data_IF_833787623392
#
_entry.id   IF_833787623392
#
_cell.length_a   1.000
_cell.length_b   1.000
_cell.length_c   1.000
_cell.angle_alpha   90.00
_cell.angle_beta   90.00
_cell.angle_gamma   90.00
#
_symmetry.space_group_name_H-M   'P 1'
#
loop_
_entity.id
_entity.type
_entity.pdbx_description
1 polymer ?
#
# COMPACT_ATOMS: atom_id res chain seq x y z
N UNK A 1 10.90 -15.30 4.14
CA UNK A 1 9.65 -14.67 3.55
C UNK A 1 9.82 -14.20 2.04
N UNK A 2 8.21 -14.58 1.75
CA UNK A 2 8.30 -14.09 0.03
C UNK A 2 8.65 -12.59 -0.60
N UNK A 3 8.42 -11.94 0.50
CA UNK A 3 8.95 -10.53 0.17
C UNK A 3 10.39 -9.25 0.71
N UNK A 4 10.88 -10.52 1.54
CA UNK A 4 11.56 -10.52 2.74
C UNK A 4 12.85 -8.75 1.94
N UNK A 5 13.02 -8.19 1.97
CA UNK A 5 13.37 -7.18 1.52
C UNK A 5 13.13 -6.14 -0.01
N UNK A 6 11.85 -6.56 -0.05
CA UNK A 6 11.04 -5.50 -0.66
C UNK A 6 10.44 -4.36 0.33
N UNK A 7 10.47 -3.03 -0.71
CA UNK A 7 9.78 -1.90 -0.48
C UNK A 7 8.21 -2.04 -1.25
N UNK A 8 7.40 -2.13 -0.64
CA UNK A 8 5.97 -1.58 -1.83
C UNK A 8 5.38 -0.02 -1.16
N UNK A 9 5.30 0.97 -2.40
CA UNK A 9 5.09 2.33 -1.96
C UNK A 9 3.12 2.26 -2.37
N UNK A 10 2.36 3.02 -1.67
CA UNK A 10 1.11 2.98 -2.12
C UNK A 10 0.81 4.79 -1.82
N UNK A 11 1.28 5.16 -3.18
CA UNK A 11 0.85 6.69 -3.10
C UNK A 11 -0.38 6.92 -3.57
N UNK A 12 -0.95 8.65 -3.42
CA UNK A 12 -2.28 9.11 -2.84
C UNK A 12 -2.44 8.94 -4.62
N UNK A 13 -3.68 8.87 -5.18
CA UNK A 13 -4.00 9.05 -6.74
C UNK A 13 -4.40 10.61 -6.55
N UNK A 14 -3.49 10.78 -8.22
CA UNK A 14 -3.96 12.54 -8.30
C UNK A 14 -5.01 12.57 -9.60
N UNK A 15 -5.68 11.88 -9.57
CA UNK A 15 -6.28 12.02 -10.53
C UNK A 15 -8.16 12.75 -10.04
N UNK A 16 -8.42 13.94 -10.50
CA UNK A 16 -10.00 14.64 -10.07
C UNK A 16 -10.66 13.28 -10.06
N UNK A 17 -11.60 13.13 -9.16
CA UNK A 17 -12.72 12.60 -8.73
C UNK A 17 -12.26 10.51 -8.97
N UNK A 18 -11.06 10.50 -8.48
CA UNK A 18 -10.35 8.99 -8.14
C UNK A 18 -10.26 9.08 -6.72
N UNK A 19 -11.03 7.97 -6.62
CA UNK A 19 -11.30 7.16 -4.69
C UNK A 19 -10.91 6.05 -4.61
N UNK A 20 -10.08 5.15 -5.43
CA UNK A 20 -9.58 3.97 -5.30
C UNK A 20 -8.13 4.22 -4.84
N UNK A 21 -8.15 3.22 -4.37
CA UNK A 21 -6.41 3.18 -3.28
C UNK A 21 -5.60 1.06 -4.28
N UNK A 22 -4.54 1.56 -4.47
CA UNK A 22 -4.13 0.36 -4.71
C UNK A 22 -3.61 -0.86 -3.71
N UNK A 23 -3.94 -0.84 -2.69
CA UNK A 23 -4.05 -1.54 -1.59
C UNK A 23 -4.86 -1.01 -0.32
N UNK A 24 -5.86 -2.57 0.18
CA UNK A 24 -6.60 -1.80 1.60
C UNK A 24 -5.69 -2.43 2.80
N UNK A 25 -5.98 -1.84 4.16
CA UNK A 25 -5.59 -2.23 5.26
C UNK A 25 -4.92 -4.20 5.14
N UNK A 26 -6.30 -4.72 4.34
CA UNK A 26 -5.97 -6.45 4.73
C UNK A 26 -4.94 -6.42 3.35
N UNK A 27 -5.11 -6.18 2.29
CA UNK A 27 -3.95 -6.37 1.77
C UNK A 27 -2.31 -6.45 2.25
N UNK A 28 -2.20 -4.61 2.86
CA UNK A 28 -0.88 -4.20 3.64
C UNK A 28 -0.51 -5.40 4.79
N UNK A 29 -1.63 -5.95 5.57
CA UNK A 29 -1.56 -6.91 6.18
C UNK A 29 -0.63 -8.14 5.76
N UNK A 30 -1.51 -8.74 4.72
CA UNK A 30 -0.70 -9.69 3.70
C UNK A 30 0.57 -9.53 3.96
N UNK A 31 0.84 -8.64 3.01
CA UNK A 31 2.30 -8.24 2.29
C UNK A 31 3.18 -8.02 3.54
N UNK A 32 2.82 -7.56 4.58
CA UNK A 32 3.88 -7.20 5.86
C UNK A 32 4.10 -8.56 6.40
N UNK A 33 3.01 -9.11 6.64
CA UNK A 33 3.18 -11.11 6.73
C UNK A 33 4.01 -12.31 6.34
N UNK A 34 4.13 -11.35 4.75
CA UNK A 34 5.49 -12.05 4.11
C UNK A 34 6.33 -11.59 3.85
N UNK A 35 7.03 -10.59 4.78
CA UNK A 35 8.23 -10.13 4.75
C UNK A 35 8.27 -8.34 4.02
N UNK A 36 6.95 -7.94 3.37
CA UNK A 36 7.55 -6.80 2.93
C UNK A 36 7.36 -6.05 3.58
N UNK A 37 7.97 -3.83 3.28
CA UNK A 37 8.06 -2.86 4.05
C UNK A 37 7.22 -2.57 3.24
N UNK A 38 6.43 -1.89 3.67
CA UNK A 38 5.06 -1.26 3.11
C UNK A 38 5.23 -0.13 3.34
N UNK A 39 5.27 1.16 2.23
CA UNK A 39 5.13 2.73 2.87
C UNK A 39 3.67 3.53 1.96
N UNK A 40 2.93 3.89 3.05
CA UNK A 40 1.82 4.40 2.49
C UNK A 40 1.30 5.80 2.78
N UNK A 41 1.25 6.82 1.51
CA UNK A 41 1.19 8.47 1.83
C UNK A 41 0.08 8.45 2.34
N UNK A 42 0.33 9.62 2.85
CA UNK A 42 -1.10 10.28 4.17
C UNK A 42 -2.05 11.09 2.94
N UNK A 43 -3.19 10.26 3.37
CA UNK A 43 -4.47 10.49 2.96
C UNK A 43 -4.55 9.91 1.11
N UNK A 44 -3.96 9.08 1.14
CA UNK A 44 -3.69 7.65 -0.17
C UNK A 44 -5.13 6.70 0.98
N UNK A 45 -6.47 6.99 0.24
CA UNK A 45 -7.11 5.93 0.59
C UNK A 45 -8.64 6.71 1.71
N UNK A 46 -8.60 8.03 1.63
CA UNK A 46 -9.20 8.96 2.24
C UNK A 46 -10.76 9.11 1.27
#
# INVERSE_FOLDING_TARGET
MSFEGITIGIPKEIMPGEKRVAATPQTIRSFTGAGAKVLVESGAGE
#
